data_IF_061032161795
#
_entry.id   IF_061032161795
#
_cell.length_a   1.000
_cell.length_b   1.000
_cell.length_c   1.000
_cell.angle_alpha   90.00
_cell.angle_beta   90.00
_cell.angle_gamma   90.00
#
_symmetry.space_group_name_H-M   'P 1'
#
loop_
_entity.id
_entity.type
_entity.pdbx_description
1 polymer ?
#
# COMPACT_ATOMS: atom_id res chain seq x y z
N UNK A 1 2.62 22.96 8.11
CA UNK A 1 1.70 22.81 6.95
C UNK A 1 1.16 20.88 6.83
N UNK A 2 1.19 20.76 7.65
CA UNK A 2 0.74 19.29 6.76
C UNK A 2 -1.02 18.95 7.61
N UNK A 3 -2.14 18.82 6.52
CA UNK A 3 -3.56 18.30 7.32
C UNK A 3 -3.57 17.53 7.05
N UNK A 4 -4.07 16.72 8.22
CA UNK A 4 -4.69 15.20 8.59
C UNK A 4 -4.86 14.62 7.32
N UNK A 5 -5.69 15.00 6.36
CA UNK A 5 -6.82 15.29 5.07
C UNK A 5 -5.25 14.48 3.99
N UNK A 6 -4.18 15.69 4.16
CA UNK A 6 -3.40 15.46 2.86
C UNK A 6 -2.48 14.08 3.44
N UNK A 7 -2.16 13.67 5.11
CA UNK A 7 -1.70 12.39 4.29
C UNK A 7 -2.83 10.79 3.95
N UNK A 8 -4.02 11.31 4.42
CA UNK A 8 -5.02 10.21 3.71
C UNK A 8 -5.03 9.99 2.66
N UNK A 9 -4.84 11.47 1.32
CA UNK A 9 -5.30 11.50 0.21
C UNK A 9 -3.46 10.92 0.05
N UNK A 10 -2.58 11.32 0.67
CA UNK A 10 -1.28 10.57 0.28
C UNK A 10 -1.39 9.16 -0.35
N UNK A 11 -1.91 8.52 1.33
CA UNK A 11 -1.94 7.30 1.08
C UNK A 11 -2.53 6.52 0.28
N UNK A 12 -3.92 6.85 -0.32
CA UNK A 12 -4.96 6.35 -1.34
C UNK A 12 -3.80 6.60 -2.66
N UNK A 13 -3.44 7.70 -3.24
CA UNK A 13 -2.45 7.83 -4.22
C UNK A 13 -1.16 7.32 -4.51
N UNK A 14 -0.85 6.45 -3.30
CA UNK A 14 0.36 5.64 -3.19
C UNK A 14 -0.07 3.93 -3.10
N UNK A 15 -1.09 3.61 -2.71
CA UNK A 15 -1.87 2.56 -2.61
C UNK A 15 -1.50 1.93 -4.01
N UNK A 16 -1.25 0.45 -4.09
CA UNK A 16 -0.89 0.24 -5.58
C UNK A 16 -0.27 0.54 -6.67
N UNK A 17 0.38 2.10 -6.25
CA UNK A 17 1.50 2.51 -7.75
C UNK A 17 2.35 3.31 -7.75
N UNK A 18 3.20 2.14 -8.18
CA UNK A 18 5.15 2.29 -8.01
C UNK A 18 5.00 3.62 -8.89
N UNK A 19 4.40 4.41 -10.16
CA UNK A 19 4.78 5.41 -10.21
C UNK A 19 4.67 6.62 -9.07
N UNK A 20 3.63 6.17 -8.80
CA UNK A 20 3.62 7.45 -7.61
C UNK A 20 4.74 7.51 -6.23
N UNK A 21 4.83 6.23 -6.17
CA UNK A 21 5.86 5.95 -4.92
C UNK A 21 7.45 6.53 -5.38
N UNK A 22 7.58 6.11 -6.47
CA UNK A 22 8.83 6.88 -6.81
C UNK A 22 9.06 8.43 -7.18
N UNK A 23 7.91 9.18 -7.78
CA UNK A 23 7.61 10.45 -7.35
C UNK A 23 7.84 11.22 -6.10
N UNK A 24 7.19 10.61 -5.36
CA UNK A 24 6.91 10.74 -4.01
C UNK A 24 8.38 10.76 -3.17
N UNK A 25 9.38 9.79 -3.12
CA UNK A 25 10.32 9.29 -3.06
C UNK A 25 11.46 10.69 -3.77
N UNK A 26 11.24 10.97 -5.01
CA UNK A 26 12.17 12.01 -5.52
C UNK A 26 11.44 13.51 -5.15
N UNK A 27 10.45 13.90 -4.89
CA UNK A 27 10.19 15.22 -4.78
C UNK A 27 10.49 15.05 -2.77
N UNK A 28 11.64 14.88 -2.55
CA UNK A 28 11.64 14.52 -0.57
C UNK A 28 10.70 14.35 -0.03
N UNK A 29 9.12 13.54 -0.66
CA UNK A 29 8.06 13.38 0.77
C UNK A 29 9.14 12.05 1.86
N UNK A 30 9.99 11.91 1.57
CA UNK A 30 10.74 10.69 3.01
C UNK A 30 10.59 11.83 4.64
N UNK A 31 11.30 12.93 3.85
CA UNK A 31 11.83 13.74 5.10
C UNK A 31 10.35 14.40 5.93
N UNK A 32 9.10 14.42 5.18
CA UNK A 32 7.42 14.33 5.83
C UNK A 32 7.42 13.27 6.45
N UNK A 33 7.37 12.48 5.48
CA UNK A 33 6.67 10.63 6.01
C UNK A 33 7.49 10.70 7.37
N UNK A 34 8.52 10.28 7.45
CA UNK A 34 9.68 9.82 8.65
C UNK A 34 9.50 10.73 9.91
N UNK A 35 9.29 11.94 9.38
CA UNK A 35 8.93 13.33 10.50
C UNK A 35 7.61 12.56 11.71
N UNK A 36 6.43 12.60 10.76
CA UNK A 36 5.31 11.86 11.20
C UNK A 36 5.19 10.44 11.84
N UNK A 37 6.19 9.42 11.10
CA UNK A 37 6.35 7.74 11.46
C UNK A 37 7.21 8.20 13.04
N UNK A 38 8.23 9.11 13.32
CA UNK A 38 8.74 8.97 14.27
C UNK A 38 7.93 10.20 15.80
N UNK A 39 7.12 10.86 14.76
CA UNK A 39 5.65 11.51 16.39
C UNK A 39 7.28 12.74 16.19
N UNK A 40 8.04 13.29 15.47
CA UNK A 40 8.65 14.51 15.70
C UNK A 40 7.72 15.63 15.21
N UNK A 41 6.89 16.36 16.42
CA UNK A 41 6.22 17.11 16.31
C UNK A 41 7.08 18.52 16.15
N UNK A 42 6.96 19.48 15.63
CA UNK A 42 7.36 20.98 15.78
C UNK A 42 6.87 21.67 17.14
N UNK A 43 7.75 22.19 17.69
CA UNK A 43 7.21 22.81 19.30
C UNK A 43 5.94 23.67 19.26
N UNK A 44 5.84 24.10 17.96
CA UNK A 44 4.59 25.38 18.32
C UNK A 44 3.20 24.60 18.49
N UNK A 45 3.22 23.24 17.75
CA UNK A 45 1.93 22.61 17.90
C UNK A 45 1.38 21.47 19.00
N UNK A 46 2.47 20.90 19.79
CA UNK A 46 2.50 19.89 20.60
C UNK A 46 0.95 20.36 21.77
N UNK A 47 0.73 21.30 21.65
CA UNK A 47 -0.44 21.91 23.12
C UNK A 47 -1.76 21.84 21.66
N UNK A 48 -1.78 21.30 21.24
CA UNK A 48 -3.42 20.90 20.25
C UNK A 48 -3.52 20.22 19.10
N UNK A 49 -2.88 18.78 19.09
CA UNK A 49 -2.95 17.51 18.29
C UNK A 49 -3.99 17.14 19.09
N UNK A 50 -4.85 16.62 18.23
CA UNK A 50 -6.03 15.51 19.07
C UNK A 50 -5.32 14.03 19.39
N UNK A 51 -5.16 13.36 20.21
CA UNK A 51 -4.44 11.65 19.98
C UNK A 51 -5.17 11.21 18.70
N UNK A 52 -6.48 11.45 18.66
CA UNK A 52 -6.80 10.55 18.01
C UNK A 52 -6.39 10.66 16.21
N UNK A 53 -5.62 11.43 16.12
CA UNK A 53 -5.47 12.57 14.93
C UNK A 53 -3.86 11.70 14.79
N UNK A 54 -3.18 12.17 15.66
CA UNK A 54 -2.01 11.45 15.80
C UNK A 54 -2.13 9.94 15.41
N UNK A 55 -2.92 9.19 16.08
CA UNK A 55 -3.41 7.72 15.95
C UNK A 55 -3.45 7.54 14.26
N UNK A 56 -4.39 8.38 13.96
CA UNK A 56 -4.49 8.18 12.59
C UNK A 56 -3.50 8.58 11.67
N UNK A 57 -2.95 9.67 11.65
CA UNK A 57 -2.00 10.24 10.81
C UNK A 57 -0.61 9.02 10.89
N UNK A 58 -0.18 8.58 12.27
CA UNK A 58 0.40 7.18 12.28
C UNK A 58 0.13 5.89 11.19
N UNK A 59 -1.07 5.49 11.39
CA UNK A 59 -1.81 4.57 10.66
C UNK A 59 -1.77 4.73 9.25
N UNK A 60 -1.68 5.93 8.44
CA UNK A 60 -0.94 6.26 7.30
C UNK A 60 -0.10 6.47 6.94
N UNK A 61 1.04 6.41 7.90
CA UNK A 61 2.38 6.76 8.16
C UNK A 61 2.73 5.37 7.36
N UNK A 62 2.28 4.33 8.48
CA UNK A 62 2.75 2.92 8.27
C UNK A 62 2.41 2.52 6.72
N UNK A 63 1.34 2.67 6.55
CA UNK A 63 0.57 2.45 5.17
C UNK A 63 1.60 2.84 4.28
N UNK A 64 1.77 4.07 4.11
CA UNK A 64 2.53 4.72 2.95
C UNK A 64 4.03 4.38 3.14
N UNK A 65 4.41 3.46 4.13
CA UNK A 65 5.93 3.12 4.10
C UNK A 65 5.79 1.59 3.62
N UNK A 66 4.80 0.93 3.77
CA UNK A 66 4.89 -0.20 3.06
C UNK A 66 4.23 0.02 1.76
N UNK A 67 3.41 1.01 0.84
CA UNK A 67 3.83 1.13 -0.44
C UNK A 67 4.66 1.26 -0.70
N UNK A 68 5.99 2.19 0.31
CA UNK A 68 7.13 2.39 -0.32
C UNK A 68 8.09 1.15 -0.86
N UNK A 69 7.80 0.76 0.22
CA UNK A 69 8.92 -1.08 0.26
C UNK A 69 8.60 -1.45 -0.68
N UNK A 70 6.80 -1.68 -1.46
CA UNK A 70 6.33 -2.74 -2.40
C UNK A 70 6.28 -1.76 -3.52
N UNK A 71 6.41 -0.13 -3.63
CA UNK A 71 6.43 -0.09 -5.64
C UNK A 71 7.50 0.74 -4.75
N UNK A 72 8.58 0.53 -4.99
CA UNK A 72 10.25 1.30 -5.47
C UNK A 72 10.92 0.46 -6.15
N UNK A 73 11.62 1.06 -6.77
CA UNK A 73 12.71 0.17 -7.26
C UNK A 73 14.17 1.01 -7.93
N UNK A 74 15.58 0.40 -7.61
CA UNK A 74 16.60 1.11 -8.08
C UNK A 74 16.79 2.35 -6.65
N UNK A 75 16.90 3.44 -7.28
CA UNK A 75 17.54 4.40 -6.56
C UNK A 75 17.05 4.91 -5.37
N UNK A 76 15.38 4.79 -5.13
CA UNK A 76 14.22 5.61 -4.67
C UNK A 76 14.24 4.11 -3.52
N UNK A 77 14.37 3.02 -3.86
CA UNK A 77 14.68 1.80 -3.02
C UNK A 77 15.92 1.85 -1.74
N UNK A 78 17.05 2.11 -2.62
CA UNK A 78 17.80 2.53 -1.58
C UNK A 78 17.53 3.75 -0.91
N UNK A 79 17.09 4.97 -1.30
CA UNK A 79 16.52 5.83 -0.49
C UNK A 79 15.64 5.64 0.89
N UNK A 80 14.76 4.86 0.31
CA UNK A 80 13.85 4.57 1.24
C UNK A 80 14.34 3.53 2.48
N UNK A 81 15.96 2.96 2.49
CA UNK A 81 15.99 1.85 3.13
C UNK A 81 17.69 2.71 4.23
N UNK A 82 17.89 3.63 3.39
CA UNK A 82 19.11 4.95 3.80
C UNK A 82 18.38 5.28 5.50
N UNK A 83 16.72 5.61 4.72
CA UNK A 83 16.27 5.96 5.87
C UNK A 83 15.82 5.11 7.93
N UNK A 84 16.11 3.67 7.30
CA UNK A 84 16.03 3.09 8.14
C UNK A 84 17.55 2.69 8.77
N UNK A 85 18.38 3.28 8.26
CA UNK A 85 19.92 3.01 9.13
C UNK A 85 20.37 3.78 9.53
N UNK A 86 19.27 5.31 9.06
CA UNK A 86 19.82 6.94 10.43
C UNK A 86 19.72 6.93 11.63
N UNK A 87 20.72 7.33 12.19
CA UNK A 87 20.76 7.16 13.93
C UNK A 87 20.10 5.45 14.56
N UNK A 88 21.58 4.85 14.62
CA UNK A 88 21.45 3.38 14.70
C UNK A 88 20.21 2.98 14.33
N UNK A 89 19.98 3.19 13.66
CA UNK A 89 18.67 2.25 13.22
C UNK A 89 17.15 2.66 13.96
N UNK A 90 17.07 3.97 14.35
CA UNK A 90 15.76 4.55 15.26
C UNK A 90 14.61 4.10 14.86
N UNK A 91 14.74 4.05 13.44
CA UNK A 91 13.38 4.09 12.94
C UNK A 91 13.00 2.19 12.25
N UNK A 92 14.22 1.01 12.87
CA UNK A 92 13.50 -0.26 13.17
C UNK A 92 12.69 -0.39 14.52
N UNK A 93 13.28 0.48 15.38
CA UNK A 93 13.27 0.96 17.15
C UNK A 93 11.96 1.15 17.06
N UNK A 94 11.59 1.96 16.42
CA UNK A 94 10.09 2.81 16.14
C UNK A 94 9.24 1.49 15.30
N UNK A 95 9.79 0.85 14.51
CA UNK A 95 8.46 0.12 13.95
C UNK A 95 8.19 -0.81 14.76
N UNK A 96 9.26 -1.47 15.69
CA UNK A 96 9.05 -2.70 16.27
C UNK A 96 8.38 -2.24 17.91
N UNK A 97 8.40 -1.13 18.02
CA UNK A 97 7.61 0.11 19.44
C UNK A 97 6.12 -0.42 18.78
N UNK A 98 5.81 0.01 17.66
CA UNK A 98 4.31 0.00 17.05
C UNK A 98 3.49 -1.45 16.71
N UNK A 99 4.41 -2.23 16.74
CA UNK A 99 4.48 -3.63 16.53
C UNK A 99 4.05 -4.26 18.17
N UNK A 100 4.62 -4.26 19.10
CA UNK A 100 4.25 -4.42 20.43
C UNK A 100 3.17 -3.81 20.92
N UNK A 101 2.25 -2.38 20.60
CA UNK A 101 1.83 -1.73 20.74
C UNK A 101 0.27 -2.27 20.96
N UNK A 102 0.49 -2.14 18.52
CA UNK A 102 -0.89 -2.66 18.21
C UNK A 102 -0.85 -4.45 18.16
N UNK A 103 -0.53 -4.93 18.54
CA UNK A 103 0.37 -6.61 18.99
C UNK A 103 -1.19 -6.79 20.32
N UNK A 104 -0.70 -6.25 21.05
CA UNK A 104 -1.01 -5.79 22.49
C UNK A 104 -2.31 -5.15 22.41
N UNK A 105 -3.02 -4.32 21.56
CA UNK A 105 -4.39 -4.05 21.49
C UNK A 105 -5.16 -4.55 20.83
N UNK A 106 -4.88 -5.48 20.02
CA UNK A 106 -4.91 -6.62 19.04
C UNK A 106 -5.52 -7.96 20.31
N UNK A 107 -4.57 -8.15 20.92
CA UNK A 107 -4.88 -9.35 21.52
C UNK A 107 -5.93 -9.01 22.70
N UNK A 108 -5.51 -7.98 23.55
CA UNK A 108 -6.81 -7.15 24.61
C UNK A 108 -8.00 -6.93 23.71
N UNK A 109 -8.51 -6.56 22.36
CA UNK A 109 -9.49 -6.82 21.84
C UNK A 109 -10.37 -8.13 21.38
N UNK A 110 -9.24 -9.07 21.17
CA UNK A 110 -10.01 -10.69 21.24
C UNK A 110 -10.24 -11.47 22.65
N UNK A 111 -9.85 -10.76 23.69
CA UNK A 111 -9.57 -11.31 24.97
C UNK A 111 -10.93 -10.85 25.74
N UNK A 112 -11.13 -9.78 25.24
CA UNK A 112 -12.92 -9.17 25.31
C UNK A 112 -13.85 -9.53 25.21
N UNK A 113 -13.30 -10.11 23.71
CA UNK A 113 -14.41 -10.37 22.48
C UNK A 113 -14.46 -12.07 22.51
N UNK A 114 -13.94 -12.72 23.49
CA UNK A 114 -14.12 -13.93 24.22
C UNK A 114 -15.05 -14.09 25.07
N UNK A 115 -14.47 -12.63 26.43
CA UNK A 115 -15.64 -12.89 27.13
C UNK A 115 -17.14 -12.26 26.71
N UNK A 116 -17.23 -11.53 26.20
CA UNK A 116 -18.22 -10.93 25.70
C UNK A 116 -19.26 -12.32 25.03
N UNK A 117 -18.75 -13.08 24.34
CA UNK A 117 -19.45 -14.32 23.55
C UNK A 117 -19.90 -15.46 24.55
N UNK A 118 -18.93 -15.28 26.07
CA UNK A 118 -20.02 -16.17 26.85
C UNK A 118 -21.31 -15.90 27.77
N UNK A 119 -21.51 -14.30 27.45
CA UNK A 119 -22.80 -14.30 27.61
C UNK A 119 -23.21 -13.64 26.83
N UNK A 120 -23.39 -13.84 25.77
CA UNK A 120 -24.38 -13.58 24.49
C UNK A 120 -24.53 -15.05 23.45
N UNK A 121 -24.96 -16.08 23.95
CA UNK A 121 -25.90 -17.20 23.89
C UNK A 121 -27.12 -16.40 22.69
N UNK A 122 -26.74 -15.57 21.55
CA UNK A 122 -27.66 -14.54 20.87
C UNK A 122 -28.23 -15.41 19.89
N UNK A 123 -29.57 -15.59 19.63
CA UNK A 123 -30.31 -16.26 18.34
C UNK A 123 -30.60 -15.42 17.40
N UNK A 124 -29.97 -14.07 17.30
CA UNK A 124 -30.13 -13.20 16.56
C UNK A 124 -28.80 -13.13 15.15
N UNK A 125 -28.24 -13.58 15.91
CA UNK A 125 -26.90 -13.61 14.53
C UNK A 125 -27.10 -14.64 13.53
N UNK A 126 -27.85 -15.60 13.55
CA UNK A 126 -28.30 -16.17 12.36
C UNK A 126 -29.21 -16.26 12.01
N UNK A 127 -29.70 -14.65 11.49
CA UNK A 127 -30.98 -14.43 10.83
C UNK A 127 -29.90 -13.21 8.90
N UNK A 128 -28.89 -13.24 9.58
CA UNK A 128 -28.62 -12.16 8.39
C UNK A 128 -27.48 -12.38 7.65
N UNK A 129 -27.01 -13.94 7.49
CA UNK A 129 -26.31 -14.61 6.10
C UNK A 129 -24.90 -14.02 5.96
N UNK A 130 -24.37 -12.86 6.88
CA UNK A 130 -23.03 -12.56 6.63
C UNK A 130 -22.24 -13.70 7.34
N UNK A 131 -21.20 -13.74 6.70
CA UNK A 131 -20.07 -14.65 6.96
C UNK A 131 -19.62 -13.95 8.54
N UNK A 132 -19.81 -14.68 9.72
CA UNK A 132 -19.44 -14.35 10.64
C UNK A 132 -17.76 -14.41 11.16
N UNK A 133 -16.84 -14.54 10.11
CA UNK A 133 -15.67 -14.56 10.07
C UNK A 133 -15.26 -13.28 9.68
N UNK A 134 -15.83 -13.34 8.34
CA UNK A 134 -15.50 -12.11 7.36
C UNK A 134 -15.94 -10.87 8.86
N UNK A 135 -17.38 -10.96 9.31
CA UNK A 135 -17.31 -9.17 9.97
C UNK A 135 -16.60 -9.43 11.43
N UNK A 136 -16.22 -10.63 11.61
CA UNK A 136 -14.78 -10.75 12.98
C UNK A 136 -13.46 -10.09 12.12
N UNK A 137 -13.24 -9.98 11.50
CA UNK A 137 -12.04 -9.51 10.47
C UNK A 137 -12.23 -7.96 10.34
N UNK A 138 -13.25 -7.65 10.21
CA UNK A 138 -13.84 -6.45 9.81
C UNK A 138 -13.33 -5.44 11.55
N UNK A 139 -14.16 -6.01 11.79
CA UNK A 139 -14.44 -5.35 13.66
C UNK A 139 -12.82 -5.40 14.04
N UNK A 140 -12.32 -6.38 13.64
CA UNK A 140 -10.70 -5.94 14.07
C UNK A 140 -10.01 -5.23 13.51
N UNK A 141 -9.77 -5.33 11.89
CA UNK A 141 -9.52 -3.99 11.05
C UNK A 141 -9.67 -3.01 11.78
N UNK A 142 -10.59 -2.48 12.41
CA UNK A 142 -11.16 -1.02 12.88
C UNK A 142 -10.45 -0.77 14.17
N UNK A 143 -10.13 -1.92 14.95
CA UNK A 143 -9.34 -1.54 16.11
C UNK A 143 -8.01 -1.77 16.18
N UNK A 144 -7.31 -1.55 14.84
CA UNK A 144 -5.87 -1.89 14.54
C UNK A 144 -5.62 -2.94 13.92
N UNK A 145 -5.80 -4.17 13.86
CA UNK A 145 -5.20 -5.15 13.03
C UNK A 145 -4.74 -5.01 11.57
N UNK A 146 -5.36 -4.35 10.68
CA UNK A 146 -4.91 -3.79 9.25
C UNK A 146 -3.71 -3.11 10.06
N UNK A 147 -3.09 -1.93 10.79
CA UNK A 147 -2.28 -1.59 10.90
C UNK A 147 -0.96 -2.66 11.40
N UNK A 148 -1.23 -2.83 12.12
CA UNK A 148 -0.48 -4.39 12.82
C UNK A 148 0.17 -5.16 11.17
N UNK A 149 -1.18 -5.49 10.58
CA UNK A 149 -0.81 -6.26 9.20
C UNK A 149 0.33 -5.67 8.26
N UNK A 150 0.07 -3.91 8.07
CA UNK A 150 1.09 -2.99 6.77
C UNK A 150 2.49 -3.35 7.77
N UNK A 151 2.36 -2.97 9.09
CA UNK A 151 3.70 -3.23 10.29
C UNK A 151 4.30 -4.38 10.22
N UNK A 152 3.98 -5.59 9.77
CA UNK A 152 5.05 -7.04 10.03
C UNK A 152 5.05 -7.09 8.73
N UNK A 153 3.77 -6.67 7.10
CA UNK A 153 4.49 -6.71 6.24
C UNK A 153 5.81 -5.81 5.69
N UNK A 154 6.14 -4.55 6.49
CA UNK A 154 7.06 -4.07 6.50
C UNK A 154 8.34 -4.42 6.74
N UNK A 155 8.00 -5.21 8.13
CA UNK A 155 9.26 -5.90 9.09
C UNK A 155 9.62 -6.86 7.86
N UNK A 156 8.60 -7.97 7.28
CA UNK A 156 9.26 -8.60 6.48
C UNK A 156 9.85 -8.37 5.27
N UNK A 157 9.76 -7.30 4.18
CA UNK A 157 9.92 -6.55 3.19
C UNK A 157 11.80 -6.06 3.54
N UNK A 158 11.55 -5.19 4.60
CA UNK A 158 12.92 -4.86 4.84
C UNK A 158 13.99 -6.00 5.21
N UNK A 159 13.66 -6.89 5.81
CA UNK A 159 14.43 -8.35 5.89
C UNK A 159 14.75 -8.64 4.87
N UNK A 160 14.04 -8.79 3.78
CA UNK A 160 14.41 -9.09 2.12
C UNK A 160 15.04 -8.11 1.40
N UNK A 161 15.35 -7.01 1.76
CA UNK A 161 15.88 -6.25 0.91
C UNK A 161 16.78 -5.67 0.30
N UNK A 162 17.84 -6.76 0.83
CA UNK A 162 19.69 -6.94 0.18
C UNK A 162 20.28 -6.52 0.97
N UNK A 163 19.67 -5.40 2.21
CA UNK A 163 20.48 -4.82 2.90
C UNK A 163 21.05 -5.57 4.48
N UNK A 164 22.29 -5.98 4.15
CA UNK A 164 22.84 -6.96 5.50
C UNK A 164 22.53 -6.34 6.83
N UNK A 165 23.01 -5.22 6.93
CA UNK A 165 23.43 -4.50 8.14
C UNK A 165 21.55 -4.04 8.66
N UNK A 166 20.48 -3.36 7.92
CA UNK A 166 19.58 -3.10 8.32
C UNK A 166 18.81 -4.97 8.84
N UNK A 167 19.32 -5.87 7.82
CA UNK A 167 18.31 -6.89 8.50
C UNK A 167 19.28 -7.79 9.26
N UNK A 168 20.62 -7.65 9.99
CA UNK A 168 20.80 -8.11 10.97
C UNK A 168 21.03 -7.27 12.16
N UNK A 169 20.56 -5.74 11.96
CA UNK A 169 20.04 -5.41 13.09
C UNK A 169 18.39 -5.56 13.37
N UNK A 170 17.83 -5.52 12.55
CA UNK A 170 16.28 -5.93 12.56
C UNK A 170 16.53 -7.49 13.37
N UNK A 171 16.95 -8.32 12.83
CA UNK A 171 17.25 -9.74 13.64
C UNK A 171 17.71 -9.75 14.78
N UNK A 172 18.51 -8.59 15.24
CA UNK A 172 18.94 -8.54 16.95
C UNK A 172 18.20 -7.42 17.77
N UNK A 173 17.10 -6.58 17.30
CA UNK A 173 16.11 -5.96 17.73
C UNK A 173 15.35 -6.95 17.85
N UNK A 174 14.48 -8.23 17.34
CA UNK A 174 13.78 -8.82 17.41
C UNK A 174 13.82 -9.86 18.52
N UNK A 175 15.08 -9.99 18.25
CA UNK A 175 15.39 -11.03 19.55
C UNK A 175 15.74 -10.34 21.05
N UNK A 176 16.19 -9.00 20.82
CA UNK A 176 15.84 -7.94 22.20
C UNK A 176 14.48 -8.04 22.98
N UNK A 177 13.65 -7.96 22.29
CA UNK A 177 12.82 -7.26 22.38
C UNK A 177 11.97 -8.70 23.12
N UNK A 178 12.28 -9.63 22.51
CA UNK A 178 11.79 -11.04 22.76
C UNK A 178 10.25 -10.70 22.18
N UNK A 179 10.31 -10.63 20.33
CA UNK A 179 9.19 -11.00 19.64
C UNK A 179 8.78 -12.15 19.23
N UNK A 180 7.54 -12.81 19.27
CA UNK A 180 7.79 -13.80 18.49
C UNK A 180 7.46 -13.77 17.47
N UNK A 181 8.43 -14.15 16.26
CA UNK A 181 8.40 -14.32 14.70
C UNK A 181 7.00 -15.03 14.71
N UNK A 182 6.87 -16.15 15.27
CA UNK A 182 5.49 -17.19 14.72
C UNK A 182 4.33 -15.98 14.82
N UNK A 183 4.13 -15.10 15.66
CA UNK A 183 3.08 -13.95 15.71
C UNK A 183 3.13 -12.91 14.50
N UNK A 184 4.59 -12.59 14.11
CA UNK A 184 4.78 -12.05 12.67
C UNK A 184 4.11 -12.41 11.30
N UNK A 185 4.24 -14.26 11.28
CA UNK A 185 3.86 -15.04 10.41
C UNK A 185 2.90 -15.31 10.18
N UNK A 186 2.16 -15.17 11.94
CA UNK A 186 0.82 -15.57 11.08
C UNK A 186 -0.44 -14.69 10.90
N UNK A 187 0.20 -13.05 11.52
CA UNK A 187 -0.40 -11.91 11.11
C UNK A 187 -0.19 -11.64 9.42
N UNK A 188 0.89 -11.97 9.10
CA UNK A 188 0.89 -11.67 7.68
C UNK A 188 0.35 -12.94 6.70
N UNK A 189 0.37 -14.23 7.21
CA UNK A 189 -0.82 -15.42 6.54
C UNK A 189 -2.10 -14.83 6.41
N UNK A 190 -2.80 -14.64 8.18
CA UNK A 190 -4.44 -14.06 7.78
C UNK A 190 -4.32 -13.19 6.84
N UNK A 191 -3.74 -11.86 6.90
CA UNK A 191 -3.76 -10.72 6.12
C UNK A 191 -4.12 -11.65 4.47
N UNK A 192 -2.85 -12.43 4.02
CA UNK A 192 -2.37 -12.82 3.24
C UNK A 192 -3.98 -13.38 1.99
N UNK A 193 -4.26 -14.32 3.02
CA UNK A 193 -5.53 -15.11 2.77
C UNK A 193 -6.78 -14.26 2.82
N UNK A 194 -7.26 -13.07 3.16
CA UNK A 194 -8.37 -12.14 3.49
C UNK A 194 -7.94 -11.18 2.22
N UNK A 195 -6.71 -10.98 1.07
CA UNK A 195 -6.41 -10.43 -0.14
C UNK A 195 -7.46 -10.84 -1.45
N UNK A 196 -7.96 -9.64 -1.79
CA UNK A 196 -8.60 -9.92 -3.51
C UNK A 196 -7.85 -10.74 -4.34
N UNK A 197 -8.61 -11.52 -4.83
CA UNK A 197 -8.29 -12.38 -6.21
C UNK A 197 -7.42 -11.65 -7.20
N UNK A 198 -7.70 -10.28 -7.28
CA UNK A 198 -6.80 -9.27 -8.27
C UNK A 198 -5.56 -9.25 -7.29
N UNK A 199 -5.09 -9.46 -6.27
CA UNK A 199 -3.77 -8.82 -5.53
C UNK A 199 -3.23 -10.68 -5.38
N UNK A 200 -3.27 -11.77 -6.34
CA UNK A 200 -3.10 -12.83 -6.54
C UNK A 200 -1.47 -12.71 -6.27
N UNK A 201 -0.81 -12.06 -7.38
CA UNK A 201 0.49 -11.54 -7.40
C UNK A 201 0.86 -11.16 -6.26
N UNK A 202 0.92 -10.41 -5.85
CA UNK A 202 1.01 -9.76 -4.07
C UNK A 202 1.12 -10.78 -3.26
N UNK A 203 -0.06 -11.46 -2.77
CA UNK A 203 -0.35 -12.55 -1.95
C UNK A 203 1.32 -13.62 -2.02
N UNK A 204 1.29 -14.33 -3.51
CA UNK A 204 2.44 -15.01 -3.95
C UNK A 204 4.03 -14.33 -3.54
N UNK A 205 3.86 -13.10 -3.51
CA UNK A 205 5.18 -12.30 -3.21
C UNK A 205 5.01 -11.95 -2.48
N UNK A 206 4.27 -11.84 -1.34
CA UNK A 206 4.46 -11.36 0.41
C UNK A 206 4.74 -13.03 0.75
N UNK A 207 4.13 -14.26 0.58
CA UNK A 207 4.29 -15.54 0.93
C UNK A 207 5.33 -15.72 1.10
N UNK A 208 6.26 -15.42 -0.55
CA UNK A 208 7.08 -15.92 -0.78
C UNK A 208 8.81 -15.01 0.19
N UNK A 209 8.28 -13.58 0.24
CA UNK A 209 9.19 -13.10 1.07
C UNK A 209 9.25 -13.33 2.43
N UNK A 210 7.82 -14.10 3.23
CA UNK A 210 8.03 -14.22 4.45
C UNK A 210 8.60 -16.05 4.49
N UNK A 211 8.36 -16.17 4.14
CA UNK A 211 9.19 -17.54 3.76
C UNK A 211 10.88 -17.43 4.06
N UNK A 212 11.14 -16.47 2.81
CA UNK A 212 12.58 -15.65 3.19
C UNK A 212 13.09 -15.34 4.56
N UNK A 213 11.87 -14.88 5.33
CA UNK A 213 12.48 -13.43 6.60
C UNK A 213 12.39 -14.99 7.66
N UNK A 214 11.62 -15.63 7.65
CA UNK A 214 12.09 -17.25 8.38
C UNK A 214 13.57 -17.69 8.40
N UNK A 215 13.79 -18.15 7.01
CA UNK A 215 15.12 -18.64 6.79
C UNK A 215 16.24 -17.64 7.32
N UNK A 216 16.19 -16.57 6.53
CA UNK A 216 17.12 -15.39 7.52
C UNK A 216 17.02 -15.33 8.94
N UNK A 217 15.79 -15.55 9.29
CA UNK A 217 15.80 -15.40 11.01
C UNK A 217 15.97 -16.19 11.57
N UNK A 218 16.44 -17.38 11.62
CA UNK A 218 16.61 -18.75 11.61
C UNK A 218 18.51 -19.12 11.75
N UNK A 219 18.89 -18.39 10.16
CA UNK A 219 20.51 -17.63 10.22
C UNK A 219 20.98 -16.82 10.94
N UNK A 220 20.22 -15.92 11.92
CA UNK A 220 20.64 -15.39 12.94
C UNK A 220 20.82 -13.83 12.33
N UNK A 221 20.15 -13.50 10.78
CA UNK A 221 20.19 -12.26 10.15
C UNK A 221 21.14 -12.24 9.07
N UNK A 222 21.93 -13.58 8.87
CA UNK A 222 22.95 -13.36 7.77
C UNK A 222 22.40 -13.86 6.31
N UNK A 223 22.34 -12.63 6.11
CA UNK A 223 22.04 -12.94 4.73
C UNK A 223 22.45 -13.80 3.68
N UNK A 224 22.30 -14.94 3.27
CA UNK A 224 22.61 -15.94 2.23
C UNK A 224 22.81 -15.21 0.99
N UNK A 225 23.62 -14.86 0.37
CA UNK A 225 23.94 -14.19 -1.09
C UNK A 225 23.74 -15.81 -2.37
N UNK A 226 22.39 -15.63 -2.19
CA UNK A 226 22.03 -16.40 -3.81
C UNK A 226 21.77 -15.43 -4.86
N UNK A 227 22.70 -15.54 -5.81
CA UNK A 227 22.65 -15.12 -6.82
C UNK A 227 20.55 -14.60 -7.12
N UNK A 228 20.46 -12.91 -7.66
CA UNK A 228 19.59 -12.36 -7.98
C UNK A 228 19.04 -12.99 -9.18
N UNK A 229 18.77 -14.20 -9.71
CA UNK A 229 18.15 -15.01 -10.67
C UNK A 229 16.85 -14.93 -10.94
N UNK A 230 16.18 -14.14 -11.86
CA UNK A 230 15.00 -13.98 -12.80
C UNK A 230 13.36 -13.03 -11.96
N UNK A 231 13.70 -12.68 -11.53
CA UNK A 231 12.61 -11.32 -10.51
C UNK A 231 12.65 -10.47 -11.39
N UNK A 232 13.87 -9.65 -12.10
CA UNK A 232 14.00 -8.62 -12.51
C UNK A 232 12.80 -8.46 -14.35
N UNK A 233 12.77 -9.47 -14.73
CA UNK A 233 12.69 -10.29 -16.07
C UNK A 233 11.08 -9.93 -16.09
N UNK A 234 10.42 -10.56 -14.34
CA UNK A 234 8.68 -10.61 -14.54
C UNK A 234 7.92 -8.97 -14.48
N UNK A 235 8.87 -7.86 -14.20
CA UNK A 235 8.80 -6.66 -13.77
C UNK A 235 8.46 -5.61 -15.03
N UNK A 236 9.96 -6.33 -16.09
CA UNK A 236 9.95 -5.43 -16.83
C UNK A 236 8.86 -6.31 -18.27
N UNK A 237 8.59 -7.05 -18.17
CA UNK A 237 7.49 -7.60 -18.72
C UNK A 237 5.71 -7.00 -18.52
N UNK A 238 5.65 -6.51 -17.17
CA UNK A 238 4.25 -6.12 -16.87
C UNK A 238 4.41 -4.77 -17.20
N UNK A 239 5.72 -4.48 -17.10
CA UNK A 239 5.53 -2.81 -17.19
C UNK A 239 5.49 -2.59 -19.04
N UNK A 240 6.15 -3.28 -19.28
CA UNK A 240 5.63 -3.51 -21.18
C UNK A 240 4.35 -3.53 -21.34
N UNK A 241 3.65 -4.61 -20.83
CA UNK A 241 2.41 -4.94 -21.04
C UNK A 241 1.08 -3.89 -20.58
N UNK A 242 1.55 -3.01 -19.71
CA UNK A 242 0.82 -1.69 -19.17
C UNK A 242 1.20 -0.25 -20.49
N UNK A 243 2.27 -0.64 -20.82
CA UNK A 243 2.59 0.64 -22.06
C UNK A 243 2.39 0.40 -22.69
N UNK A 244 1.86 -0.65 -23.36
CA UNK A 244 1.04 -1.21 -24.89
C UNK A 244 0.09 -1.52 -24.39
N UNK A 245 -0.97 -1.14 -23.37
CA UNK A 245 -2.59 -1.37 -22.94
C UNK A 245 -2.52 0.27 -23.27
N UNK A 246 -1.45 0.91 -22.85
CA UNK A 246 -2.10 2.83 -22.62
C UNK A 246 -1.81 2.82 -23.93
N UNK A 247 -0.88 3.05 -24.76
CA UNK A 247 -0.54 3.00 -26.27
C UNK A 247 -1.76 2.88 -27.44
N UNK A 248 -2.68 1.51 -27.23
CA UNK A 248 -3.65 0.33 -27.62
C UNK A 248 -4.77 1.71 -27.55
N UNK A 249 -4.67 2.48 -26.22
CA UNK A 249 -6.21 3.24 -25.28
C UNK A 249 -6.11 4.75 -25.97
N UNK A 250 -4.95 5.04 -26.43
CA UNK A 250 -4.74 6.26 -27.25
C UNK A 250 -4.68 6.03 -28.60
N UNK A 251 -3.99 4.83 -29.53
CA UNK A 251 -4.70 4.72 -30.61
C UNK A 251 -6.12 4.85 -31.17
N UNK A 252 -6.79 4.10 -30.07
CA UNK A 252 -8.21 4.02 -30.12
C UNK A 252 -9.19 5.80 -29.84
N UNK A 253 -8.77 5.78 -29.20
CA UNK A 253 -8.83 7.59 -28.74
C UNK A 253 -8.91 8.06 -29.78
N UNK A 254 -7.55 7.99 -30.62
CA UNK A 254 -7.15 9.23 -31.64
C UNK A 254 -8.26 8.81 -33.11
N UNK A 255 -8.43 7.86 -32.87
CA UNK A 255 -9.36 6.85 -34.16
C UNK A 255 -10.58 7.85 -33.42
N UNK A 256 -11.18 7.49 -32.85
CA UNK A 256 -12.27 8.20 -32.94
C UNK A 256 -12.75 9.36 -33.00
N UNK A 257 -11.61 10.13 -31.84
CA UNK A 257 -11.52 11.42 -32.62
C UNK A 257 -11.80 11.93 -34.10
N UNK A 258 -10.60 11.23 -34.96
CA UNK A 258 -10.57 11.22 -36.52
C UNK A 258 -11.66 10.83 -37.06
N UNK A 259 -12.94 9.66 -37.00
CA UNK A 259 -14.33 9.81 -36.98
C UNK A 259 -15.06 10.42 -36.64
N UNK A 260 -15.16 11.52 -35.74
CA UNK A 260 -15.66 12.27 -35.17
C UNK A 260 -15.72 13.67 -35.92
N UNK A 261 -14.59 14.28 -36.41
CA UNK A 261 -14.18 15.12 -37.41
C UNK A 261 -14.79 14.78 -38.47
N UNK A 262 -14.31 13.42 -39.15
CA UNK A 262 -14.89 13.07 -40.70
C UNK A 262 -16.32 13.02 -41.04
N UNK A 263 -17.23 13.32 -39.64
CA UNK A 263 -18.59 13.07 -39.34
C UNK A 263 -19.37 13.98 -39.15
N UNK A 264 -18.40 15.11 -38.79
CA UNK A 264 -18.25 16.55 -38.75
C UNK A 264 -18.61 16.92 -40.46
N UNK A 265 -17.64 17.07 -40.44
CA UNK A 265 -17.32 17.44 -42.19
C UNK A 265 -18.31 17.07 -43.12
N UNK A 266 -18.58 15.85 -43.23
CA UNK A 266 -19.50 15.01 -44.05
C UNK A 266 -21.12 15.77 -43.84
N UNK A 267 -21.63 15.97 -42.40
CA UNK A 267 -22.62 17.00 -41.96
C UNK A 267 -22.52 18.06 -42.66
N UNK A 268 -21.52 19.29 -42.39
CA UNK A 268 -21.53 20.33 -42.83
C UNK A 268 -21.66 20.79 -44.16
N UNK A 269 -20.75 19.62 -45.15
CA UNK A 269 -21.09 19.31 -46.58
C UNK A 269 -22.82 19.04 -46.93
N UNK A 270 -23.42 18.19 -46.09
CA UNK A 270 -24.54 17.85 -46.69
C UNK A 270 -25.32 19.04 -46.35
N UNK A 271 -25.28 19.96 -45.05
CA UNK A 271 -26.24 21.29 -45.14
C UNK A 271 -25.73 22.01 -45.98
N UNK A 272 -24.71 22.44 -46.86
CA UNK A 272 -24.36 23.65 -47.85
C UNK A 272 -24.70 22.64 -48.97
N UNK A 273 -24.80 21.42 -49.14
CA UNK A 273 -25.53 21.25 -50.59
C UNK A 273 -27.29 21.52 -50.76
N UNK A 274 -27.46 21.09 -48.99
CA UNK A 274 -28.95 21.01 -48.94
C UNK A 274 -29.80 22.68 -49.07
N UNK A 275 -28.89 23.69 -48.44
CA UNK A 275 -29.07 25.12 -48.54
C UNK A 275 -28.96 25.49 -50.04
N UNK A 276 -27.82 25.16 -50.67
CA UNK A 276 -28.01 25.65 -52.13
C UNK A 276 -28.76 24.83 -53.34
N UNK A 277 -29.62 23.62 -53.08
CA UNK A 277 -31.09 23.11 -53.68
C UNK A 277 -31.91 24.22 -53.03
N UNK A 278 -31.52 24.95 -52.02
CA UNK A 278 -32.87 25.65 -51.79
C UNK A 278 -32.90 27.03 -52.18
N UNK A 279 -32.02 27.28 -52.21
CA UNK A 279 -31.44 28.89 -53.08
C UNK A 279 -31.84 28.89 -54.24
N UNK A 280 -31.76 27.18 -54.96
CA UNK A 280 -31.76 27.17 -56.86
C UNK A 280 -33.23 27.41 -56.87
N UNK A 281 -33.83 26.23 -56.01
CA UNK A 281 -35.89 26.57 -55.99
C UNK A 281 -36.24 27.71 -55.70
N UNK A 282 -35.55 28.48 -54.56
CA UNK A 282 -35.89 29.99 -55.08
C UNK A 282 -35.76 30.92 -56.17
N UNK A 283 -35.42 30.53 -57.07
CA UNK A 283 -34.82 31.12 -58.39
C UNK A 283 -36.11 30.31 -59.47
N UNK A 284 -36.46 29.88 -59.19
CA UNK A 284 -37.10 29.63 -60.34
C UNK A 284 -38.86 29.17 -60.21
N UNK A 285 -39.37 30.11 -59.18
CA UNK A 285 -40.67 30.41 -58.61
C UNK A 285 -40.70 31.89 -58.66
#
# INVERSE_FOLDING_TARGET
FFCSQAIKVLDFALLACPPNCQIFVEKLGLKFLFSIFMKKARPSHQKKRNKAQERRDEEHAVSIINSLCRGCSGVATARVLNKFMENQCEKLERLLELHDAYQAQIDAFFARREEEKRDEDDELTKQLEIDEEERKYLDACDHGLFTLQQIDSVIVRLANMGNALVTKRLVDLLNMRSIDTRQIHKVVTDFTEHMDEKAATERARLLHLLKRFEEIYDAGGVVVAEEEESMEEDTDEEEEEREREKEEREKEKEEKERERRLRSEKNRRDRDDDRDRHKRRRRDD
#
